data_IF_785840884207
#
_entry.id   IF_785840884207
#
_cell.length_a   1.000
_cell.length_b   1.000
_cell.length_c   1.000
_cell.angle_alpha   90.00
_cell.angle_beta   90.00
_cell.angle_gamma   90.00
#
_symmetry.space_group_name_H-M   'P 1'
#
loop_
_entity.id
_entity.type
_entity.pdbx_description
1 polymer ?
#
# COMPACT_ATOMS: atom_id res chain seq x y z
N UNK A 1 43.34 -6.08 16.36
CA UNK A 1 42.36 -6.75 17.44
C UNK A 1 42.11 -5.79 18.59
N UNK A 2 41.24 -4.83 18.71
CA UNK A 2 40.92 -4.26 20.24
C UNK A 2 40.76 -2.57 19.17
N UNK A 3 40.63 -2.49 17.95
CA UNK A 3 40.87 -1.07 17.26
C UNK A 3 39.39 -0.86 16.85
N UNK A 4 39.09 0.60 16.41
CA UNK A 4 37.96 0.99 15.78
C UNK A 4 38.30 1.19 14.34
N UNK A 5 37.40 0.84 13.80
CA UNK A 5 37.33 0.91 12.38
C UNK A 5 36.26 1.88 11.86
N UNK A 6 37.05 3.16 11.25
CA UNK A 6 36.03 4.29 11.00
C UNK A 6 35.59 3.94 9.15
N UNK A 7 34.49 4.12 8.77
CA UNK A 7 33.91 4.30 7.32
C UNK A 7 32.92 5.40 7.15
N UNK A 8 33.22 5.83 5.81
CA UNK A 8 31.68 6.86 5.52
C UNK A 8 30.46 6.43 6.00
N UNK A 9 29.53 7.25 6.38
CA UNK A 9 28.40 6.90 6.21
C UNK A 9 27.43 6.42 4.79
N UNK A 10 26.55 5.67 5.01
CA UNK A 10 26.24 5.16 3.58
C UNK A 10 25.68 6.30 2.55
N UNK A 11 25.61 6.22 1.78
CA UNK A 11 24.82 7.42 0.31
C UNK A 11 23.30 7.35 0.47
N UNK A 12 22.69 5.74 0.56
CA UNK A 12 21.64 5.09 0.12
C UNK A 12 21.60 4.19 1.63
N UNK A 13 20.74 3.81 2.39
CA UNK A 13 20.19 2.40 3.13
C UNK A 13 18.64 2.92 3.38
N UNK A 14 18.27 1.61 3.11
CA UNK A 14 17.14 1.62 3.13
C UNK A 14 15.96 2.32 2.11
N UNK A 15 16.58 3.23 1.24
CA UNK A 15 15.79 4.10 0.07
C UNK A 15 15.99 5.61 0.99
N UNK A 16 16.40 5.63 2.20
CA UNK A 16 16.84 6.67 2.91
C UNK A 16 18.15 7.24 2.38
N UNK A 17 18.50 8.75 2.06
CA UNK A 17 19.48 9.12 1.58
C UNK A 17 20.23 9.42 3.31
N UNK A 18 21.37 9.41 3.38
CA UNK A 18 22.66 9.68 4.31
C UNK A 18 23.23 10.74 4.25
N UNK A 19 23.35 11.62 5.31
CA UNK A 19 24.69 12.57 4.88
C UNK A 19 26.36 11.93 4.78
N UNK A 20 27.08 12.22 3.76
CA UNK A 20 28.10 11.06 3.92
C UNK A 20 29.50 11.92 4.61
N UNK A 21 29.44 13.27 5.24
CA UNK A 21 29.92 14.53 5.90
C UNK A 21 30.75 13.26 7.07
N UNK A 22 29.92 12.88 7.34
CA UNK A 22 30.11 11.99 8.61
C UNK A 22 30.61 10.39 8.67
N UNK A 23 31.23 9.88 10.02
CA UNK A 23 31.94 8.35 9.59
C UNK A 23 31.32 7.58 10.73
N UNK A 24 30.87 6.38 10.56
CA UNK A 24 30.39 5.14 11.37
C UNK A 24 31.40 4.51 11.72
N UNK A 25 31.62 4.06 13.22
CA UNK A 25 32.65 3.66 13.31
C UNK A 25 32.33 2.23 14.38
N UNK A 26 32.86 0.99 13.79
CA UNK A 26 32.52 -0.23 14.45
C UNK A 26 34.01 -0.73 15.27
N UNK A 27 33.61 -1.25 15.89
CA UNK A 27 34.73 -1.62 17.59
C UNK A 27 34.90 -3.26 16.50
N UNK A 28 36.40 -3.39 16.77
CA UNK A 28 36.82 -4.99 16.57
C UNK A 28 37.16 -5.90 17.58
N UNK A 29 36.55 -6.21 18.33
CA UNK A 29 36.61 -6.91 19.81
C UNK A 29 38.00 -7.99 19.64
N UNK A 30 38.70 -8.17 20.55
CA UNK A 30 40.11 -8.58 21.15
C UNK A 30 39.97 -10.31 20.58
N UNK A 31 38.58 -10.27 20.79
CA UNK A 31 38.59 -12.44 20.31
C UNK A 31 38.29 -11.92 18.77
N UNK A 32 38.92 -11.21 17.81
CA UNK A 32 39.11 -11.31 16.12
C UNK A 32 37.28 -11.08 15.98
N UNK A 33 36.19 -10.75 16.38
CA UNK A 33 35.20 -10.32 16.23
C UNK A 33 34.53 -9.14 15.94
N UNK A 34 34.08 -9.10 15.08
CA UNK A 34 33.67 -7.73 15.38
C UNK A 34 32.05 -7.14 15.99
N UNK A 35 32.10 -6.27 16.95
CA UNK A 35 31.02 -5.72 17.93
C UNK A 35 29.36 -5.82 17.04
N UNK A 36 28.64 -5.99 17.67
CA UNK A 36 26.96 -6.70 17.43
C UNK A 36 26.74 -5.26 16.78
N UNK A 37 26.99 -4.13 16.93
CA UNK A 37 26.24 -2.70 16.47
C UNK A 37 27.24 -2.00 16.36
N UNK A 38 27.52 -1.33 15.18
CA UNK A 38 28.64 -0.23 14.78
C UNK A 38 27.72 0.90 15.42
N UNK A 39 28.26 2.60 16.15
CA UNK A 39 27.53 3.50 16.24
C UNK A 39 27.22 4.06 15.08
N UNK A 40 25.95 4.09 14.28
CA UNK A 40 25.44 5.39 13.13
C UNK A 40 25.15 6.71 14.12
N UNK A 41 25.16 7.12 14.92
CA UNK A 41 24.72 8.56 16.02
C UNK A 41 24.97 9.44 15.02
N UNK A 42 26.31 9.28 14.47
CA UNK A 42 26.52 10.71 13.59
C UNK A 42 26.02 10.91 11.92
N UNK A 43 25.54 9.62 11.37
CA UNK A 43 24.67 9.87 9.89
C UNK A 43 23.01 10.15 9.90
N UNK A 44 22.65 11.49 9.62
CA UNK A 44 22.06 12.04 9.81
C UNK A 44 21.12 12.18 8.17
N UNK A 45 19.81 11.75 8.54
CA UNK A 45 19.04 11.40 7.75
C UNK A 45 18.88 12.78 6.57
N UNK A 46 18.95 12.86 5.20
CA UNK A 46 18.97 14.44 4.40
C UNK A 46 17.35 14.49 4.48
N UNK A 47 17.01 15.45 4.77
CA UNK A 47 15.58 16.03 4.73
C UNK A 47 14.41 16.19 3.71
N UNK A 48 14.81 15.14 2.71
CA UNK A 48 14.05 15.44 1.02
C UNK A 48 12.95 14.76 1.14
N UNK A 49 12.98 13.78 1.93
CA UNK A 49 11.94 12.72 2.31
C UNK A 49 10.30 13.75 2.92
N UNK A 50 10.58 14.55 3.68
CA UNK A 50 9.19 15.22 4.73
C UNK A 50 8.73 15.36 3.39
N UNK A 51 8.82 16.39 2.23
CA UNK A 51 8.14 17.19 1.39
C UNK A 51 7.32 15.65 0.32
N UNK A 52 8.01 14.87 -0.07
CA UNK A 52 7.58 13.76 -0.39
C UNK A 52 6.56 12.99 0.31
N UNK A 53 6.60 12.51 1.93
CA UNK A 53 5.76 11.97 2.86
C UNK A 53 4.18 12.80 3.01
N UNK A 54 4.69 14.40 2.91
CA UNK A 54 3.30 14.83 2.64
C UNK A 54 2.15 15.02 1.35
N UNK A 55 3.44 14.77 0.60
CA UNK A 55 2.42 14.56 -0.98
C UNK A 55 1.62 13.08 -1.10
N UNK A 56 2.71 12.19 -0.38
CA UNK A 56 2.27 10.87 -0.52
C UNK A 56 0.40 10.90 0.23
N UNK A 57 0.74 11.66 1.83
CA UNK A 57 -0.38 11.50 2.94
C UNK A 57 -0.84 11.96 1.99
N UNK A 58 -1.25 13.22 1.05
CA UNK A 58 -2.65 13.61 1.14
C UNK A 58 -2.90 13.31 -0.23
N UNK A 59 -2.13 12.45 -0.93
CA UNK A 59 -2.91 11.39 -1.86
C UNK A 59 -3.46 10.23 -1.62
N UNK A 60 -2.87 9.80 -0.08
CA UNK A 60 -3.66 8.48 0.64
C UNK A 60 -5.33 9.51 0.59
N UNK A 61 -5.26 9.97 1.66
CA UNK A 61 -6.94 10.73 1.78
C UNK A 61 -7.04 10.68 0.66
N UNK A 62 -6.98 12.13 -0.22
CA UNK A 62 -7.83 12.36 -1.27
C UNK A 62 -8.65 10.61 -1.98
N UNK A 63 -7.40 9.94 -2.34
CA UNK A 63 -8.27 8.40 -2.99
C UNK A 63 -9.00 7.49 -1.82
N UNK A 64 -8.80 7.92 -0.42
CA UNK A 64 -9.71 6.98 0.58
C UNK A 64 -11.28 7.61 0.26
N UNK A 65 -11.06 9.38 0.36
CA UNK A 65 -11.80 10.24 0.01
C UNK A 65 -13.39 9.47 -0.94
N UNK A 66 -12.20 9.32 -2.12
CA UNK A 66 -12.78 8.94 -3.69
C UNK A 66 -13.41 7.59 -3.40
N UNK A 67 -12.82 6.76 -3.14
CA UNK A 67 -13.83 5.12 -2.46
C UNK A 67 -15.01 5.34 -1.63
N UNK A 68 -14.68 6.28 -0.73
CA UNK A 68 -16.00 6.11 0.15
C UNK A 68 -17.33 6.74 -0.41
N UNK A 69 -16.81 7.77 -1.11
CA UNK A 69 -18.10 8.80 -2.13
C UNK A 69 -18.24 7.59 -3.24
N UNK A 70 -17.66 6.93 -4.09
CA UNK A 70 -17.36 6.11 -5.04
C UNK A 70 -18.81 4.37 -4.19
N UNK A 71 -18.50 4.05 -3.25
CA UNK A 71 -19.06 2.90 -2.70
C UNK A 71 -20.02 3.53 -2.60
N UNK A 72 -20.65 4.90 -1.44
CA UNK A 72 -22.07 5.24 -1.30
C UNK A 72 -22.90 5.55 -2.85
N UNK A 73 -22.13 6.37 -3.29
CA UNK A 73 -23.09 6.15 -5.27
C UNK A 73 -23.25 4.66 -5.95
N UNK A 74 -22.07 3.63 -5.42
CA UNK A 74 -22.76 2.91 -6.24
C UNK A 74 -24.03 1.87 -5.28
N UNK A 75 -23.91 1.76 -3.66
CA UNK A 75 -24.98 1.54 -3.60
C UNK A 75 -26.31 2.30 -3.42
N UNK A 76 -26.50 3.18 -3.56
CA UNK A 76 -27.97 4.34 -4.06
C UNK A 76 -28.34 3.70 -5.40
N UNK A 77 -27.14 3.67 -6.89
CA UNK A 77 -27.59 2.74 -7.59
C UNK A 77 -28.17 1.47 -7.61
N UNK A 78 -27.27 0.96 -6.78
CA UNK A 78 -28.09 -0.63 -6.61
C UNK A 78 -29.40 -0.72 -5.88
N UNK A 79 -29.63 -0.17 -4.95
CA UNK A 79 -30.88 0.10 -4.37
C UNK A 79 -31.80 0.51 -4.94
N UNK A 80 -31.71 1.70 -5.50
CA UNK A 80 -32.23 2.33 -7.40
C UNK A 80 -32.68 1.11 -7.87
N UNK A 81 -31.99 0.45 -8.53
CA UNK A 81 -32.48 -0.84 -9.20
C UNK A 81 -33.08 -1.88 -8.64
N UNK A 82 -32.74 -2.51 -7.68
CA UNK A 82 -33.14 -3.49 -7.00
C UNK A 82 -34.74 -2.92 -6.72
N UNK A 83 -35.14 -1.48 -6.08
CA UNK A 83 -36.45 -0.87 -6.30
C UNK A 83 -37.40 -1.26 -7.59
N UNK A 84 -36.97 -0.91 -8.61
CA UNK A 84 -37.37 -1.00 -10.07
C UNK A 84 -37.15 -2.59 -10.53
N UNK A 85 -38.18 -3.17 -10.24
CA UNK A 85 -38.86 -4.53 -10.38
C UNK A 85 -39.00 -4.60 -11.70
N UNK A 86 -39.56 -3.28 -12.39
CA UNK A 86 -39.74 -3.16 -13.79
C UNK A 86 -38.91 -3.06 -15.02
N UNK A 87 -37.45 -2.94 -14.53
CA UNK A 87 -36.25 -2.71 -15.40
C UNK A 87 -35.61 -3.74 -15.71
N UNK A 88 -35.85 -5.07 -15.06
CA UNK A 88 -35.36 -6.48 -15.04
C UNK A 88 -34.82 -7.38 -16.72
N UNK A 89 -34.81 -6.52 -17.78
CA UNK A 89 -34.61 -7.06 -18.93
C UNK A 89 -33.29 -7.58 -19.22
N UNK A 90 -32.46 -8.33 -20.24
CA UNK A 90 -31.23 -8.91 -20.59
C UNK A 90 -30.40 -7.57 -20.35
N UNK A 91 -30.69 -6.11 -20.88
CA UNK A 91 -29.95 -4.96 -20.73
C UNK A 91 -29.23 -4.77 -19.41
N UNK A 92 -30.34 -4.80 -18.45
CA UNK A 92 -30.12 -4.07 -17.31
C UNK A 92 -29.04 -5.54 -16.19
N UNK A 93 -29.04 -6.56 -16.29
CA UNK A 93 -28.62 -8.04 -15.87
C UNK A 93 -27.06 -7.47 -16.03
N UNK A 94 -26.72 -6.93 -17.40
CA UNK A 94 -24.98 -6.60 -17.56
C UNK A 94 -24.73 -5.72 -16.78
N UNK A 95 -25.69 -4.23 -16.37
CA UNK A 95 -25.65 -3.04 -15.53
C UNK A 95 -25.53 -3.87 -14.08
N UNK A 96 -26.22 -4.62 -13.85
CA UNK A 96 -26.60 -5.24 -12.70
C UNK A 96 -25.02 -5.65 -12.14
N UNK A 97 -24.20 -6.72 -13.02
CA UNK A 97 -23.39 -7.44 -13.06
C UNK A 97 -22.00 -6.40 -12.55
N UNK A 98 -21.81 -5.47 -13.65
CA UNK A 98 -21.03 -4.29 -13.51
C UNK A 98 -21.40 -3.44 -12.35
N UNK A 99 -22.22 -3.10 -11.61
CA UNK A 99 -22.72 -2.25 -10.38
C UNK A 99 -22.25 -3.38 -9.29
N UNK A 100 -22.21 -4.54 -9.55
CA UNK A 100 -21.69 -5.23 -8.52
C UNK A 100 -20.19 -5.96 -8.39
N UNK A 101 -19.55 -5.88 -9.40
CA UNK A 101 -18.31 -5.53 -10.07
C UNK A 101 -17.41 -4.65 -9.10
N UNK A 102 -18.17 -3.44 -9.49
CA UNK A 102 -17.30 -1.73 -8.87
C UNK A 102 -17.73 -1.90 -7.37
N UNK A 103 -18.80 -2.57 -6.91
CA UNK A 103 -19.28 -2.61 -5.67
C UNK A 103 -17.88 -3.72 -5.07
N UNK A 104 -17.87 -5.21 -5.82
CA UNK A 104 -16.64 -5.98 -4.97
C UNK A 104 -14.87 -5.51 -4.97
N UNK A 105 -14.71 -4.40 -5.90
CA UNK A 105 -13.35 -3.76 -6.05
C UNK A 105 -13.30 -2.73 -5.16
N UNK A 106 -14.46 -1.85 -4.70
CA UNK A 106 -14.56 -0.86 -3.99
C UNK A 106 -14.14 -1.32 -2.03
N UNK A 107 -14.92 -2.71 -2.11
CA UNK A 107 -14.98 -3.66 -0.66
C UNK A 107 -13.78 -3.84 -0.20
N UNK A 108 -12.91 -4.77 -1.72
CA UNK A 108 -11.50 -5.34 -1.46
C UNK A 108 -10.69 -4.71 -1.26
N UNK A 109 -10.76 -3.07 -2.36
CA UNK A 109 -9.84 -2.28 -1.74
C UNK A 109 -9.95 -1.72 -0.19
N UNK A 110 -10.92 -1.38 0.27
CA UNK A 110 -10.70 -1.27 2.04
C UNK A 110 -10.22 -2.47 2.66
N UNK A 111 -10.43 -3.52 2.18
CA UNK A 111 -10.08 -5.02 2.53
C UNK A 111 -8.41 -4.82 2.42
N UNK A 112 -7.61 -4.57 1.44
CA UNK A 112 -6.42 -4.41 1.32
C UNK A 112 -6.01 -3.67 1.98
N UNK A 113 -6.47 -2.17 1.73
CA UNK A 113 -5.91 -0.80 3.27
C UNK A 113 -5.76 -1.60 4.84
N UNK A 114 -6.50 -2.38 5.08
CA UNK A 114 -7.18 -2.95 6.09
C UNK A 114 -5.68 -3.86 6.56
N UNK A 115 -5.13 -4.39 5.47
CA UNK A 115 -4.43 -5.59 5.53
C UNK A 115 -2.77 -4.81 5.16
N UNK A 116 -2.86 -3.45 4.66
CA UNK A 116 -1.36 -3.36 4.13
C UNK A 116 -0.66 -2.20 5.90
N UNK A 117 -1.66 -2.62 6.84
CA UNK A 117 -1.04 -2.41 8.15
C UNK A 117 0.07 -3.39 8.57
N UNK A 118 1.57 -2.79 9.54
CA UNK A 118 2.64 -3.34 9.55
C UNK A 118 2.16 -4.51 10.89
N UNK A 119 0.93 -4.33 11.37
CA UNK A 119 0.68 -5.67 12.39
C UNK A 119 -0.46 -6.51 11.46
N UNK A 120 -0.39 -6.28 10.80
CA UNK A 120 -1.18 -7.34 9.95
C UNK A 120 -0.39 -8.58 8.80
N UNK A 121 0.60 -7.84 8.71
CA UNK A 121 1.42 -8.23 7.73
C UNK A 121 2.61 -9.49 8.08
N UNK A 122 3.38 -9.20 9.58
CA UNK A 122 3.93 -10.17 10.36
C UNK A 122 2.79 -11.46 10.52
N UNK A 123 1.66 -11.00 10.54
CA UNK A 123 0.49 -12.15 11.56
C UNK A 123 0.11 -13.11 10.16
N UNK A 124 -0.39 -13.21 9.10
CA UNK A 124 -0.79 -14.46 8.09
C UNK A 124 -0.62 -13.68 7.05
N UNK A 125 1.24 -14.29 6.02
CA UNK A 125 1.68 -14.08 4.86
C UNK A 125 0.17 -14.61 3.79
N UNK A 126 0.18 -15.22 3.87
CA UNK A 126 -1.14 -16.96 3.70
C UNK A 126 -2.37 -15.37 3.23
N UNK A 127 -3.25 -14.79 4.04
CA UNK A 127 -4.06 -13.39 3.54
C UNK A 127 -3.95 -12.70 2.67
N UNK A 128 -2.79 -12.02 3.21
CA UNK A 128 -2.41 -11.21 2.64
C UNK A 128 -2.03 -11.37 0.87
N UNK A 129 -1.76 -12.92 0.30
CA UNK A 129 -1.59 -12.95 -0.64
C UNK A 129 -3.18 -13.32 -1.32
N UNK A 130 -3.56 -14.07 -0.47
CA UNK A 130 -5.15 -14.17 -1.02
C UNK A 130 -6.16 -13.03 -1.32
N UNK A 131 -5.64 -12.04 -0.50
CA UNK A 131 -6.24 -10.65 -0.19
C UNK A 131 -5.97 -10.03 -2.25
N UNK A 132 -4.54 -9.66 -1.88
CA UNK A 132 -3.89 -9.36 -3.33
C UNK A 132 -4.25 -10.04 -4.49
N UNK A 133 -4.56 -11.10 -4.77
CA UNK A 133 -5.27 -12.00 -5.61
C UNK A 133 -6.63 -11.72 -6.08
N UNK A 134 -7.59 -11.84 -5.15
CA UNK A 134 -8.86 -11.44 -4.95
C UNK A 134 -9.06 -9.51 -5.58
N UNK A 135 -8.17 -9.13 -4.93
CA UNK A 135 -7.74 -7.41 -5.45
C UNK A 135 -7.82 -7.68 -7.37
N UNK A 136 -6.43 -8.09 -7.61
CA UNK A 136 -6.56 -7.95 -9.00
C UNK A 136 -7.41 -8.76 -10.04
N UNK A 137 -8.22 -10.35 -9.29
CA UNK A 137 -9.10 -10.80 -9.90
C UNK A 137 -10.35 -9.70 -10.14
N UNK A 138 -11.01 -9.16 -9.55
CA UNK A 138 -11.74 -8.13 -9.54
C UNK A 138 -11.82 -6.92 -9.73
N UNK A 139 -10.25 -6.06 -10.10
CA UNK A 139 -10.18 -5.16 -10.72
C UNK A 139 -9.83 -5.44 -11.84
N UNK A 140 -9.56 -6.98 -12.63
CA UNK A 140 -9.51 -7.23 -14.28
C UNK A 140 -11.41 -7.32 -14.48
N UNK A 141 -11.99 -8.03 -13.47
CA UNK A 141 -12.95 -8.48 -13.66
C UNK A 141 -14.30 -7.33 -14.28
N UNK A 142 -13.86 -5.68 -13.23
CA UNK A 142 -14.04 -4.58 -13.86
C UNK A 142 -13.99 -4.22 -15.05
N UNK A 143 -13.16 -4.17 -15.63
CA UNK A 143 -12.48 -3.80 -16.98
C UNK A 143 -12.96 -5.14 -18.18
N UNK A 144 -13.34 -5.70 -17.56
CA UNK A 144 -14.02 -6.61 -18.55
C UNK A 144 -15.42 -6.35 -18.81
N UNK A 145 -16.22 -6.25 -17.29
CA UNK A 145 -17.66 -5.71 -17.67
C UNK A 145 -17.87 -4.39 -18.33
N UNK A 146 -16.68 -3.47 -18.18
CA UNK A 146 -16.67 -1.97 -18.65
C UNK A 146 -17.00 -2.45 -20.27
N UNK A 147 -15.62 -3.34 -20.89
CA UNK A 147 -15.79 -3.37 -22.27
C UNK A 147 -17.01 -4.44 -23.32
N UNK A 148 -17.63 -5.32 -22.01
CA UNK A 148 -18.67 -5.96 -22.46
C UNK A 148 -20.00 -5.48 -22.26
N UNK A 149 -20.13 -3.61 -21.81
CA UNK A 149 -20.96 -2.83 -21.85
C UNK A 149 -20.76 -1.81 -23.06
N UNK A 150 -19.86 -1.48 -23.55
CA UNK A 150 -19.39 -0.40 -24.43
C UNK A 150 -19.23 -1.04 -26.14
#
# INVERSE_FOLDING_TARGET
>A
AGEWVLRPCPEMFYGVKYNTTNNVYRECLSNGSWAVKGNYTQCQEILNEKKSKLHYHIAVIINYMGHCISLAALLVAFILFMRLRSIRCLRNIIHWNLITAFILRNATWFVVQLTMNPKVHESNVLWCRLVTAAYNYFHVTNFFWMFGEG
#
